data_IF_059388777359
#
_entry.id   IF_059388777359
#
_cell.length_a   1.000
_cell.length_b   1.000
_cell.length_c   1.000
_cell.angle_alpha   90.00
_cell.angle_beta   90.00
_cell.angle_gamma   90.00
#
_symmetry.space_group_name_H-M   'P 1'
#
loop_
_entity.id
_entity.type
_entity.pdbx_description
1 polymer ?
#
# COMPACT_ATOMS: atom_id res chain seq x y z
N UNK A 1 3.64 12.78 83.06
CA UNK A 1 4.58 12.97 82.01
C UNK A 1 4.18 12.42 80.25
N UNK A 2 3.94 13.75 79.53
CA UNK A 2 4.70 14.92 79.05
C UNK A 2 4.82 14.54 77.54
N UNK A 3 4.50 15.33 76.43
CA UNK A 3 4.49 15.54 74.93
C UNK A 3 5.40 14.64 74.14
N UNK A 4 4.64 14.05 73.06
CA UNK A 4 4.70 14.65 71.66
C UNK A 4 6.43 14.15 70.96
N UNK A 5 6.51 14.08 69.50
CA UNK A 5 6.70 13.87 68.41
C UNK A 5 7.34 14.92 68.02
N UNK A 6 8.84 15.08 67.29
CA UNK A 6 8.74 14.52 65.65
C UNK A 6 10.42 13.92 65.28
N UNK A 7 10.31 13.34 64.05
CA UNK A 7 10.02 13.83 62.36
C UNK A 7 10.39 12.48 61.76
N UNK A 8 9.38 12.61 60.35
CA UNK A 8 10.19 12.63 59.19
C UNK A 8 11.22 11.02 58.51
N UNK A 9 10.89 10.43 58.13
CA UNK A 9 11.17 10.07 56.31
C UNK A 9 11.90 9.99 56.20
N UNK A 10 12.51 9.08 54.93
CA UNK A 10 13.99 9.41 53.70
C UNK A 10 15.08 8.64 53.75
N UNK A 11 15.66 7.53 52.98
CA UNK A 11 15.29 6.99 51.97
C UNK A 11 15.56 5.66 51.58
N UNK A 12 15.54 4.91 51.02
CA UNK A 12 16.24 3.82 49.56
C UNK A 12 17.11 3.25 50.01
N UNK A 13 17.14 1.86 49.82
CA UNK A 13 18.04 1.22 49.97
C UNK A 13 17.74 0.00 48.46
N UNK A 14 18.95 -0.15 47.40
CA UNK A 14 18.55 -0.45 46.30
C UNK A 14 18.97 -2.16 46.56
N UNK A 15 18.14 -2.50 45.42
CA UNK A 15 18.07 -4.36 45.65
C UNK A 15 18.45 -4.33 43.68
N UNK A 16 19.25 -4.60 43.20
CA UNK A 16 19.33 -4.40 41.55
C UNK A 16 19.53 -5.78 41.22
N UNK A 17 18.11 -6.48 40.68
CA UNK A 17 17.79 -7.79 39.61
C UNK A 17 18.05 -7.34 37.96
N UNK A 18 18.99 -7.24 37.50
CA UNK A 18 18.92 -7.31 36.52
C UNK A 18 18.40 -8.83 35.48
N UNK A 19 16.92 -8.56 34.91
CA UNK A 19 16.65 -9.87 34.47
C UNK A 19 16.28 -9.03 32.74
N UNK A 20 17.30 -9.72 31.74
CA UNK A 20 16.93 -8.94 30.83
C UNK A 20 16.14 -10.35 29.97
N UNK A 21 14.63 -9.81 29.81
CA UNK A 21 14.07 -10.40 29.11
C UNK A 21 13.64 -9.16 27.49
N UNK A 22 14.21 -10.02 26.44
CA UNK A 22 14.49 -9.83 25.15
C UNK A 22 12.89 -8.95 24.74
N UNK A 23 13.44 -7.48 24.16
CA UNK A 23 12.76 -7.43 23.55
C UNK A 23 11.53 -8.36 22.17
N UNK A 24 10.18 -8.61 22.74
CA UNK A 24 9.39 -9.31 22.31
C UNK A 24 8.53 -8.08 22.03
N UNK A 25 8.68 -7.00 20.94
CA UNK A 25 7.85 -6.51 20.37
C UNK A 25 6.47 -7.27 19.79
N UNK A 26 5.09 -7.81 20.57
CA UNK A 26 4.08 -8.34 20.03
C UNK A 26 3.65 -7.01 18.97
N UNK A 27 4.31 -7.24 17.63
CA UNK A 27 3.32 -6.56 16.78
C UNK A 27 2.11 -7.29 16.67
N UNK A 28 1.46 -6.36 16.62
CA UNK A 28 -0.18 -6.28 16.93
C UNK A 28 -0.94 -7.79 15.50
N UNK A 29 -1.13 -8.88 16.74
CA UNK A 29 -1.43 -9.54 15.70
C UNK A 29 -2.93 -9.70 15.33
N UNK A 30 -2.63 -9.26 13.98
CA UNK A 30 -4.13 -8.80 12.64
C UNK A 30 -4.57 -10.14 12.57
N UNK A 31 -4.97 -10.64 13.60
CA UNK A 31 -5.82 -12.18 13.48
C UNK A 31 -6.74 -12.40 12.01
N UNK A 32 -6.14 -12.53 10.64
CA UNK A 32 -6.17 -12.87 9.50
C UNK A 32 -5.98 -11.69 8.71
N UNK A 33 -5.25 -10.91 9.00
CA UNK A 33 -4.20 -10.15 7.94
C UNK A 33 -3.71 -11.12 6.77
N UNK A 34 -4.43 -10.91 5.75
CA UNK A 34 -3.62 -11.69 4.36
C UNK A 34 -2.30 -10.67 4.40
N UNK A 35 -1.38 -11.60 3.29
CA UNK A 35 0.35 -11.00 3.50
C UNK A 35 0.94 -11.26 2.22
N UNK A 36 1.90 -11.22 2.02
CA UNK A 36 2.25 -11.12 0.83
C UNK A 36 3.81 -11.58 0.91
N UNK A 37 3.70 -12.45 0.17
CA UNK A 37 5.29 -13.23 0.00
C UNK A 37 6.13 -13.27 -1.57
N UNK A 38 7.08 -12.73 -1.75
CA UNK A 38 8.37 -12.67 -1.00
C UNK A 38 7.82 -11.41 -0.17
N UNK A 39 8.42 -11.48 1.45
CA UNK A 39 8.63 -10.04 2.49
C UNK A 39 9.71 -9.32 1.48
N UNK A 40 9.72 -8.18 2.25
CA UNK A 40 11.14 -7.12 1.58
C UNK A 40 11.75 -7.00 0.55
N UNK A 41 11.46 -7.55 -0.24
CA UNK A 41 11.87 -7.78 -1.90
C UNK A 41 11.05 -6.33 -2.65
N UNK A 42 12.31 -5.81 -3.38
CA UNK A 42 11.60 -4.79 -4.69
C UNK A 42 10.77 -5.80 -6.00
N UNK A 43 10.20 -5.51 -6.25
CA UNK A 43 9.32 -5.74 -7.66
C UNK A 43 8.87 -4.29 -8.61
N UNK A 44 8.88 -4.81 -9.87
CA UNK A 44 8.27 -4.11 -10.77
C UNK A 44 7.10 -5.24 -11.35
N UNK A 45 5.77 -4.18 -11.70
CA UNK A 45 4.42 -5.11 -11.75
C UNK A 45 4.02 -4.87 -13.11
N UNK A 46 4.68 -4.74 -14.54
CA UNK A 46 4.36 -4.38 -15.64
C UNK A 46 2.81 -5.01 -16.15
N UNK A 47 2.15 -4.08 -17.30
CA UNK A 47 0.69 -4.74 -17.12
C UNK A 47 0.25 -3.75 -18.34
N UNK A 48 -1.51 -3.49 -18.30
CA UNK A 48 -2.23 -3.07 -18.69
C UNK A 48 -3.05 -2.07 -18.05
N UNK A 49 -3.61 -0.83 -18.39
CA UNK A 49 -4.33 -0.22 -17.57
C UNK A 49 -5.61 0.36 -19.09
N UNK A 50 -7.02 0.32 -18.45
CA UNK A 50 -8.03 1.23 -19.59
C UNK A 50 -8.19 2.18 -18.45
N UNK A 51 -8.55 3.39 -19.13
CA UNK A 51 -8.58 4.37 -17.83
C UNK A 51 -9.77 5.81 -18.67
N UNK A 52 -10.66 5.68 -18.37
CA UNK A 52 -12.05 7.28 -18.92
C UNK A 52 -11.32 8.32 -17.75
N UNK A 53 -11.39 9.41 -19.01
CA UNK A 53 -10.86 10.56 -17.98
C UNK A 53 -12.00 11.72 -18.38
N UNK A 54 -12.05 13.09 -17.94
CA UNK A 54 -12.38 14.30 -18.97
C UNK A 54 -11.49 14.84 -20.46
N UNK A 55 -10.17 14.18 -20.02
CA UNK A 55 -8.95 14.33 -20.74
C UNK A 55 -9.35 13.67 -22.19
N UNK A 56 -10.44 12.28 -21.76
CA UNK A 56 -10.37 11.11 -22.83
C UNK A 56 -12.01 11.63 -23.57
N UNK A 57 -12.84 13.10 -22.97
CA UNK A 57 -13.84 12.98 -23.54
C UNK A 57 -14.97 11.80 -22.11
N UNK A 58 -14.73 10.85 -21.51
CA UNK A 58 -15.16 10.11 -20.98
C UNK A 58 -14.77 8.78 -21.72
N UNK A 59 -14.24 8.41 -23.05
CA UNK A 59 -13.87 7.63 -23.74
C UNK A 59 -12.90 6.62 -23.17
N UNK A 60 -13.01 5.68 -22.74
CA UNK A 60 -11.94 4.50 -22.17
C UNK A 60 -10.66 4.37 -23.27
N UNK A 61 -9.33 4.78 -22.62
CA UNK A 61 -8.00 4.98 -23.08
C UNK A 61 -7.13 3.48 -22.18
N UNK A 62 -7.31 2.85 -23.32
CA UNK A 62 -6.05 1.64 -22.83
C UNK A 62 -4.65 2.02 -23.17
N UNK A 63 -3.81 2.02 -21.75
CA UNK A 63 -2.29 2.33 -21.90
C UNK A 63 -1.50 0.79 -21.54
N UNK A 64 -0.46 1.05 -21.64
CA UNK A 64 0.52 0.14 -21.03
C UNK A 64 0.77 1.19 -19.33
N UNK A 65 0.97 0.20 -18.32
CA UNK A 65 1.45 0.33 -17.12
C UNK A 65 2.58 -0.58 -16.74
N UNK A 66 3.79 0.21 -15.80
CA UNK A 66 4.54 -0.20 -15.14
C UNK A 66 4.46 0.52 -13.54
N UNK A 67 3.90 -0.59 -12.31
CA UNK A 67 4.07 -0.22 -11.51
C UNK A 67 5.88 -0.73 -11.00
N UNK A 68 6.35 0.21 -9.70
CA UNK A 68 7.57 -0.70 -9.35
C UNK A 68 7.35 0.19 -7.75
N UNK A 69 8.34 -0.80 -6.90
CA UNK A 69 7.89 -0.75 -5.10
C UNK A 69 8.63 -1.82 -4.44
N UNK A 70 8.67 -2.11 -3.20
CA UNK A 70 9.17 -3.15 -2.32
C UNK A 70 7.67 -3.26 -1.50
N UNK A 71 7.91 -4.71 -1.68
CA UNK A 71 6.97 -5.55 -0.31
C UNK A 71 7.73 -5.25 1.01
N UNK A 72 6.74 -4.72 2.17
CA UNK A 72 7.14 -4.64 3.47
C UNK A 72 7.76 -5.78 3.74
N UNK A 73 8.68 -5.49 4.84
CA UNK A 73 9.63 -6.63 5.40
C UNK A 73 8.34 -7.58 6.29
N UNK A 74 7.72 -7.30 7.05
CA UNK A 74 6.51 -8.37 7.29
C UNK A 74 5.74 -8.85 6.05
N UNK A 75 5.56 -8.37 5.38
CA UNK A 75 4.69 -9.22 4.17
C UNK A 75 3.16 -8.64 4.42
N UNK A 76 2.96 -7.40 5.54
CA UNK A 76 1.82 -6.71 5.83
C UNK A 76 1.09 -5.68 4.68
N UNK A 77 1.96 -5.14 3.45
CA UNK A 77 1.72 -4.43 2.40
C UNK A 77 2.93 -4.35 1.75
N UNK A 78 2.88 -3.57 0.53
CA UNK A 78 3.93 -3.12 -0.13
C UNK A 78 3.43 -1.51 -0.60
N UNK A 79 4.80 -1.23 -1.04
CA UNK A 79 4.91 0.50 -1.43
C UNK A 79 5.39 0.13 -2.70
N UNK A 80 4.34 0.92 -3.30
CA UNK A 80 4.32 1.72 -4.71
C UNK A 80 5.32 2.67 -4.86
N UNK A 81 6.69 3.12 -5.24
CA UNK A 81 7.09 4.12 -4.98
C UNK A 81 7.40 5.27 -6.30
N UNK A 82 6.70 4.18 -7.53
CA UNK A 82 7.07 4.38 -8.88
C UNK A 82 5.82 4.07 -9.27
N UNK A 83 5.76 4.75 -10.72
CA UNK A 83 4.51 4.17 -12.39
C UNK A 83 5.18 4.54 -12.89
N UNK A 84 4.70 4.09 -14.13
CA UNK A 84 5.03 4.23 -15.22
C UNK A 84 4.04 3.75 -16.30
N UNK A 85 2.48 4.96 -16.64
CA UNK A 85 2.29 4.61 -18.07
C UNK A 85 2.86 5.41 -18.98
N UNK A 86 2.41 4.34 -20.61
CA UNK A 86 3.02 4.60 -21.62
C UNK A 86 1.89 3.67 -22.77
N UNK A 87 2.00 4.04 -24.06
CA UNK A 87 1.35 3.42 -24.58
C UNK A 87 1.17 4.19 -26.00
N UNK A 88 0.60 3.81 -26.91
CA UNK A 88 0.59 4.20 -28.76
C UNK A 88 -0.55 5.18 -28.55
N UNK A 89 -1.57 5.29 -27.38
CA UNK A 89 -2.52 6.36 -27.44
C UNK A 89 -1.66 7.90 -26.46
N UNK A 90 -1.57 8.87 -27.44
CA UNK A 90 -0.78 10.29 -27.05
C UNK A 90 -1.39 10.63 -25.41
N UNK A 91 -2.35 10.17 -25.07
CA UNK A 91 -2.57 10.48 -23.48
C UNK A 91 -2.08 9.34 -22.56
N UNK A 92 -1.40 8.47 -23.31
CA UNK A 92 -0.87 7.62 -21.90
C UNK A 92 0.39 8.00 -21.43
N UNK A 93 1.43 9.11 -22.64
CA UNK A 93 2.63 9.32 -22.10
C UNK A 93 2.38 10.56 -20.99
N UNK A 94 1.49 11.17 -20.94
CA UNK A 94 1.32 12.75 -20.56
C UNK A 94 0.62 12.54 -18.27
N UNK A 95 0.12 11.42 -18.22
CA UNK A 95 0.04 11.33 -16.82
C UNK A 95 1.03 11.44 -15.77
N UNK A 96 0.86 12.92 -14.94
CA UNK A 96 2.12 12.91 -14.12
C UNK A 96 1.38 12.11 -12.68
N UNK A 97 2.24 11.24 -12.04
CA UNK A 97 1.65 10.82 -11.16
C UNK A 97 2.16 11.53 -9.66
N UNK A 98 0.83 11.30 -8.95
CA UNK A 98 0.66 12.23 -7.81
C UNK A 98 0.45 11.44 -6.01
N UNK A 99 0.50 11.45 -5.20
CA UNK A 99 0.79 11.03 -3.83
C UNK A 99 1.34 9.74 -3.69
N UNK A 100 2.66 9.79 -4.12
CA UNK A 100 3.32 8.74 -4.17
C UNK A 100 4.34 8.63 -2.79
N UNK A 101 4.70 7.72 -1.94
CA UNK A 101 4.26 6.18 -2.40
C UNK A 101 2.69 5.70 -2.35
N UNK A 102 2.36 4.77 -3.20
CA UNK A 102 0.96 4.37 -3.16
C UNK A 102 0.89 3.18 -1.98
N UNK A 103 0.43 2.71 -1.48
CA UNK A 103 -0.01 1.72 -0.57
C UNK A 103 -0.98 0.42 -1.02
N UNK A 104 -0.42 -0.75 -1.36
CA UNK A 104 -1.10 -2.15 -1.44
C UNK A 104 -1.27 -2.94 0.03
N UNK A 105 -2.22 -3.21 0.15
CA UNK A 105 -2.83 -3.84 1.54
C UNK A 105 -3.15 -5.18 1.17
N UNK A 106 -2.77 -6.25 1.12
CA UNK A 106 -3.99 -7.61 1.03
C UNK A 106 -4.90 -7.56 1.93
N UNK A 107 -6.40 -7.50 1.29
CA UNK A 107 -7.42 -7.98 2.56
C UNK A 107 -7.90 -9.50 2.51
N UNK A 108 -7.23 -10.46 1.90
CA UNK A 108 -7.37 -11.58 1.42
C UNK A 108 -6.66 -12.28 0.51
N UNK A 109 -6.43 -13.83 0.78
CA UNK A 109 -5.72 -14.39 0.18
C UNK A 109 -5.69 -14.32 -1.59
N UNK A 110 -6.84 -13.51 -1.67
CA UNK A 110 -7.24 -13.33 -3.27
C UNK A 110 -7.69 -12.02 -3.88
N UNK A 111 -7.24 -10.97 -2.67
CA UNK A 111 -7.77 -9.31 -2.64
C UNK A 111 -7.26 -8.38 -2.07
N UNK A 112 -7.22 -7.10 -2.78
CA UNK A 112 -6.04 -6.46 -2.11
C UNK A 112 -6.47 -5.12 -2.58
N UNK A 113 -6.01 -4.05 -1.86
CA UNK A 113 -6.42 -2.38 -1.94
C UNK A 113 -5.15 -2.03 -2.02
N UNK A 114 -5.15 -0.95 -3.03
CA UNK A 114 -4.07 0.05 -3.54
C UNK A 114 -4.75 1.89 -3.29
N UNK A 115 -4.53 1.89 -1.82
CA UNK A 115 -4.54 3.56 -1.15
C UNK A 115 -3.58 4.51 -2.05
N UNK A 116 -4.19 5.75 -1.89
CA UNK A 116 -3.81 7.20 -1.69
C UNK A 116 -3.14 7.13 -3.74
N UNK A 117 -3.93 5.95 -4.43
CA UNK A 117 -3.25 6.40 -6.01
C UNK A 117 -4.22 7.78 -6.45
N UNK A 118 -3.53 7.90 -7.58
CA UNK A 118 -3.44 9.64 -7.72
C UNK A 118 -2.74 9.71 -8.92
N UNK A 119 -3.12 10.61 -9.78
CA UNK A 119 -2.17 11.15 -11.20
C UNK A 119 -3.06 12.29 -11.49
N UNK A 120 -2.09 13.17 -12.54
CA UNK A 120 -3.21 14.26 -13.29
C UNK A 120 -2.72 14.09 -14.49
N UNK A 121 -3.71 14.34 -15.50
CA UNK A 121 -3.87 14.61 -17.32
C UNK A 121 -4.17 15.63 -17.67
N UNK A 122 -3.81 16.41 -18.68
CA UNK A 122 -4.01 17.17 -19.23
C UNK A 122 -4.54 18.09 -18.65
N UNK A 123 -4.23 18.66 -16.95
CA UNK A 123 -4.77 19.70 -15.76
C UNK A 123 -5.48 18.94 -15.11
N UNK A 124 -6.57 18.03 -15.70
CA UNK A 124 -7.00 17.14 -14.28
C UNK A 124 -6.74 16.45 -14.10
N UNK A 125 -7.28 16.15 -11.97
CA UNK A 125 -6.57 15.57 -11.21
C UNK A 125 -7.77 14.57 -10.66
N UNK A 126 -7.21 13.22 -10.62
CA UNK A 126 -7.51 11.83 -10.57
C UNK A 126 -7.01 11.24 -9.25
N UNK A 127 -8.09 11.24 -8.14
CA UNK A 127 -7.65 10.65 -7.05
C UNK A 127 -7.26 11.84 -6.04
N UNK A 128 -6.35 11.66 -5.13
CA UNK A 128 -6.51 10.02 -4.12
C UNK A 128 -8.00 9.12 -4.37
N UNK A 129 -7.58 8.23 -4.33
CA UNK A 129 -8.55 7.51 -4.20
C UNK A 129 -7.87 5.76 -3.86
N UNK A 130 -8.49 5.16 -3.06
CA UNK A 130 -8.42 3.33 -2.99
C UNK A 130 -9.10 2.90 -3.92
N UNK A 131 -8.12 2.01 -4.46
CA UNK A 131 -8.97 0.62 -5.54
C UNK A 131 -8.84 -0.07 -4.89
N UNK A 132 -9.74 -1.16 -5.04
CA UNK A 132 -9.89 -2.41 -4.72
C UNK A 132 -9.52 -3.37 -5.79
N UNK A 133 -9.14 -4.53 -5.67
CA UNK A 133 -8.43 -5.37 -6.78
C UNK A 133 -8.43 -6.72 -6.48
N UNK A 134 -8.41 -7.93 -7.45
CA UNK A 134 -8.59 -8.92 -7.17
C UNK A 134 -6.82 -9.77 -7.60
N UNK A 135 -6.62 -10.56 -6.48
CA UNK A 135 -5.04 -11.11 -7.08
C UNK A 135 -5.24 -12.65 -7.44
N UNK A 136 -4.89 -13.35 -8.74
CA UNK A 136 -5.20 -14.43 -8.93
C UNK A 136 -3.57 -15.32 -8.44
N UNK A 137 -3.23 -15.98 -7.47
CA UNK A 137 -1.92 -17.09 -7.27
C UNK A 137 -1.43 -17.46 -8.16
N UNK A 138 -2.17 -18.06 -9.17
CA UNK A 138 -2.12 -18.79 -10.00
C UNK A 138 -0.98 -18.41 -11.60
N UNK A 139 -1.71 -17.37 -11.84
CA UNK A 139 -1.65 -16.65 -12.54
C UNK A 139 -0.66 -15.21 -12.31
N UNK A 140 -0.42 -15.20 -11.10
CA UNK A 140 0.52 -13.77 -10.73
C UNK A 140 -0.23 -12.67 -10.89
N UNK A 141 -1.22 -12.13 -11.12
CA UNK A 141 -1.84 -11.73 -11.72
C UNK A 141 -3.00 -10.68 -10.77
N UNK A 142 -3.13 -9.35 -11.02
CA UNK A 142 -3.78 -8.52 -9.40
C UNK A 142 -4.69 -7.70 -10.56
N UNK A 143 -5.51 -7.54 -10.48
CA UNK A 143 -6.77 -6.65 -11.67
C UNK A 143 -7.68 -6.14 -10.60
N UNK A 144 -7.62 -5.10 -10.99
CA UNK A 144 -8.64 -4.21 -10.45
C UNK A 144 -10.32 -3.60 -12.01
N UNK A 145 -11.16 -3.60 -11.46
CA UNK A 145 -12.13 -3.01 -12.75
C UNK A 145 -13.10 -1.92 -11.99
N UNK A 146 -13.88 -1.18 -13.14
CA UNK A 146 -14.51 -0.30 -13.08
C UNK A 146 -14.54 0.88 -11.27
N UNK A 147 -13.23 1.29 -11.27
CA UNK A 147 -12.91 1.58 -9.85
C UNK A 147 -12.99 3.16 -10.29
N UNK A 148 -13.78 3.88 -9.12
CA UNK A 148 -14.29 5.45 -9.49
C UNK A 148 -13.17 6.07 -8.85
N UNK A 149 -12.71 7.34 -9.39
CA UNK A 149 -11.81 8.11 -8.80
C UNK A 149 -12.41 9.68 -8.91
N UNK A 150 -12.11 10.56 -7.85
CA UNK A 150 -12.08 12.24 -7.89
C UNK A 150 -11.70 12.19 -9.03
N UNK A 151 -12.07 13.73 -9.83
CA UNK A 151 -11.78 14.55 -10.89
C UNK A 151 -12.58 14.16 -12.13
N UNK A 152 -13.85 12.87 -12.30
CA UNK A 152 -14.76 12.47 -12.82
C UNK A 152 -13.93 11.29 -13.88
N UNK A 153 -12.61 10.96 -12.88
CA UNK A 153 -12.21 9.73 -14.12
C UNK A 153 -12.33 8.48 -13.47
N UNK A 154 -12.16 7.18 -13.97
CA UNK A 154 -12.70 5.96 -13.63
C UNK A 154 -11.63 4.71 -13.96
N UNK A 155 -10.64 3.89 -13.73
CA UNK A 155 -10.20 3.16 -14.14
C UNK A 155 -10.86 1.63 -14.67
N UNK A 156 -10.92 1.65 -15.76
CA UNK A 156 -12.43 0.53 -16.42
C UNK A 156 -11.84 -1.03 -15.86
N UNK A 157 -10.30 -0.65 -16.17
CA UNK A 157 -9.51 -1.75 -15.89
C UNK A 157 -8.08 -1.55 -15.63
N UNK A 158 -7.67 -2.26 -15.23
CA UNK A 158 -5.98 -2.63 -14.67
C UNK A 158 -5.86 -4.10 -14.75
N UNK A 159 -5.38 -4.42 -14.97
CA UNK A 159 -4.43 -6.00 -14.82
C UNK A 159 -2.78 -5.57 -15.15
N UNK A 160 -1.40 -6.05 -13.68
CA UNK A 160 -0.24 -6.24 -13.81
C UNK A 160 -0.20 -7.65 -12.95
N UNK A 161 0.85 -8.07 -13.71
CA UNK A 161 1.55 -8.96 -13.19
C UNK A 161 3.11 -8.41 -12.55
N UNK A 162 3.54 -8.44 -11.01
CA UNK A 162 4.47 -8.36 -10.36
C UNK A 162 4.83 -9.86 -11.15
N UNK A 163 6.61 -9.02 -11.18
CA UNK A 163 7.49 -9.83 -10.75
C UNK A 163 9.10 -9.08 -9.89
N UNK A 164 9.51 -9.99 -9.09
CA UNK A 164 9.52 -11.17 -8.82
C UNK A 164 7.81 -11.56 -8.23
N UNK A 165 7.47 -12.70 -8.72
CA UNK A 165 5.92 -13.13 -8.35
C UNK A 165 5.46 -13.26 -6.92
N UNK A 166 4.44 -12.89 -6.75
CA UNK A 166 3.81 -12.71 -5.47
C UNK A 166 2.62 -13.62 -5.22
N UNK A 167 2.57 -14.09 -4.08
CA UNK A 167 1.17 -14.84 -3.99
C UNK A 167 0.76 -14.20 -1.91
N UNK A 168 -0.61 -14.26 -2.47
CA UNK A 168 -1.36 -13.50 -1.23
C UNK A 168 -1.47 -14.66 -0.59
N UNK A 169 -1.16 -14.84 1.18
CA UNK A 169 -1.86 -16.15 1.95
C UNK A 169 -1.90 -15.38 3.58
#
# INVERSE_FOLDING_TARGET
>A
MTLNSPTRSRTLAAAVAAVAIAGATVGAANAGAATISPAGTAFTAPGTIVVSTPASFGVPVSCSISLSGTTSADGSSASITDAKISGSNRLCGLPQLKNLPWTLTPTSATTGEVSNVGFSLVGYNCGPATLAGSFDNMTNTLTATDQPMSGNCTVNSLSVQPDPAFTLS
#
